data_IF_657274166613
#
_entry.id   IF_657274166613
#
_cell.length_a   1.000
_cell.length_b   1.000
_cell.length_c   1.000
_cell.angle_alpha   90.00
_cell.angle_beta   90.00
_cell.angle_gamma   90.00
#
_symmetry.space_group_name_H-M   'P 1'
#
loop_
_entity.id
_entity.type
_entity.pdbx_description
1 polymer ?
#
# COMPACT_ATOMS: atom_id res chain seq x y z
N UNK A 1 -0.69 -13.99 -8.95
CA UNK A 1 -0.95 -12.86 -8.64
C UNK A 1 -1.13 -13.31 -6.87
N UNK A 2 -1.89 -14.07 -6.35
CA UNK A 2 -1.89 -14.60 -5.00
C UNK A 2 0.02 -14.53 -4.26
N UNK A 3 0.57 -15.20 -4.95
CA UNK A 3 2.01 -15.18 -4.55
C UNK A 3 2.82 -13.84 -4.65
N UNK A 4 2.71 -13.00 -5.29
CA UNK A 4 3.15 -11.58 -5.66
C UNK A 4 2.21 -10.97 -3.72
N UNK A 5 1.18 -11.24 -4.00
CA UNK A 5 0.46 -10.58 -3.19
C UNK A 5 0.99 -11.23 -1.51
N UNK A 6 1.06 -12.08 -1.59
CA UNK A 6 2.22 -12.73 -0.43
C UNK A 6 3.58 -12.12 -0.27
N UNK A 7 4.31 -11.90 -1.04
CA UNK A 7 5.53 -11.10 -1.17
C UNK A 7 5.60 -10.42 -0.50
N UNK A 8 4.60 -9.55 -0.85
CA UNK A 8 4.31 -8.24 -0.80
C UNK A 8 3.86 -7.53 1.00
N UNK A 9 3.11 -8.40 1.32
CA UNK A 9 2.46 -8.67 3.00
C UNK A 9 3.66 -8.88 3.51
N UNK A 10 4.70 -10.24 2.91
CA UNK A 10 5.83 -9.86 4.24
C UNK A 10 6.23 -8.73 4.09
N UNK A 11 6.92 -8.59 3.06
CA UNK A 11 7.67 -7.26 2.78
C UNK A 11 6.91 -5.81 3.79
N UNK A 12 5.53 -5.75 4.20
CA UNK A 12 4.95 -4.67 4.34
C UNK A 12 4.84 -4.77 6.31
N UNK A 13 4.73 -6.05 6.69
CA UNK A 13 4.75 -6.82 7.38
C UNK A 13 6.21 -6.28 8.44
N UNK A 14 7.54 -6.45 7.19
CA UNK A 14 8.68 -6.33 7.25
C UNK A 14 8.87 -4.91 8.18
N UNK A 15 8.56 -3.94 7.48
CA UNK A 15 7.81 -2.61 7.27
C UNK A 15 7.42 -2.04 8.94
N UNK A 16 7.10 -2.47 9.66
CA UNK A 16 5.81 -2.61 10.45
C UNK A 16 4.20 -2.47 10.14
N UNK A 17 3.70 -2.79 9.39
CA UNK A 17 2.45 -3.19 9.01
C UNK A 17 1.91 -4.00 9.93
N UNK A 18 0.60 -3.33 10.28
CA UNK A 18 -0.25 -4.65 11.16
C UNK A 18 -1.44 -3.98 11.09
N UNK A 19 -2.46 -4.50 12.28
CA UNK A 19 -3.87 -4.03 12.17
C UNK A 19 -3.86 -3.05 12.64
N UNK A 20 -4.48 -1.75 11.92
CA UNK A 20 -4.57 -0.96 12.46
C UNK A 20 -3.71 0.57 11.42
N UNK A 21 -2.91 -0.41 10.86
CA UNK A 21 -2.12 0.18 10.04
C UNK A 21 -2.17 1.28 8.78
N UNK A 22 -2.40 1.98 8.70
CA UNK A 22 -2.90 2.35 7.28
C UNK A 22 -1.87 2.98 6.33
N UNK A 23 -1.85 2.13 5.06
CA UNK A 23 -0.77 2.13 4.15
C UNK A 23 -0.99 2.99 2.49
N UNK A 24 -0.48 4.18 2.26
CA UNK A 24 -0.82 4.33 0.78
C UNK A 24 -1.09 3.88 -0.20
N UNK A 25 -2.35 3.78 -1.60
CA UNK A 25 -2.20 2.80 -2.32
C UNK A 25 -2.50 3.74 -3.34
N UNK A 26 -1.46 4.52 -4.62
CA UNK A 26 -1.34 5.28 -5.54
C UNK A 26 -0.65 4.74 -6.73
N UNK A 27 -1.41 3.91 -7.73
CA UNK A 27 -1.39 2.88 -8.71
C UNK A 27 -2.23 3.32 -9.52
N UNK A 28 -1.64 3.21 -10.90
CA UNK A 28 -3.00 2.70 -11.96
C UNK A 28 -3.55 1.71 -12.00
N UNK A 29 -4.72 1.97 -12.57
CA UNK A 29 -5.89 0.61 -12.61
C UNK A 29 -5.22 -0.44 -13.40
N UNK A 30 -5.04 -1.83 -12.85
CA UNK A 30 -4.30 -2.50 -13.72
C UNK A 30 -3.73 -3.88 -11.87
N UNK A 31 -3.12 -5.13 -13.01
CA UNK A 31 -2.82 -5.81 -11.76
C UNK A 31 -2.27 -5.41 -10.48
N UNK A 32 -1.34 -4.40 -10.60
CA UNK A 32 -0.61 -4.21 -9.90
C UNK A 32 -1.69 -3.30 -8.62
N UNK A 33 -2.63 -3.27 -8.48
CA UNK A 33 -3.42 -2.80 -7.79
C UNK A 33 -4.53 -3.41 -6.83
N UNK A 34 -4.59 -4.75 -7.92
CA UNK A 34 -5.11 -5.78 -7.03
C UNK A 34 -3.83 -6.33 -6.30
N UNK A 35 -3.22 -6.47 -7.14
CA UNK A 35 -1.75 -7.32 -6.15
C UNK A 35 -1.46 -6.34 -4.54
N UNK A 36 -1.65 -4.87 -4.64
CA UNK A 36 -1.34 -3.92 -3.78
C UNK A 36 -2.86 -3.99 -2.84
N UNK A 37 -3.69 -4.08 -2.96
CA UNK A 37 -4.96 -3.91 -1.97
C UNK A 37 -5.22 -5.52 -1.28
N UNK A 38 -4.84 -6.60 -1.91
CA UNK A 38 -4.63 -7.67 -1.29
C UNK A 38 -3.50 -8.01 -0.44
N UNK A 39 -2.53 -7.32 -0.74
CA UNK A 39 -1.05 -7.46 0.00
C UNK A 39 -1.23 -6.22 1.60
N UNK A 40 -1.32 -5.88 1.49
CA UNK A 40 -2.11 -4.79 2.49
C UNK A 40 -3.02 -5.35 2.98
N UNK A 41 -4.17 -6.21 3.00
CA UNK A 41 -5.51 -6.99 3.60
C UNK A 41 -4.40 -7.93 4.52
N UNK A 42 -3.35 -8.88 3.44
CA UNK A 42 -2.58 -9.71 3.97
C UNK A 42 -1.92 -9.53 4.83
N UNK A 43 -1.27 -8.25 4.84
CA UNK A 43 -0.55 -8.16 5.69
C UNK A 43 -0.98 -7.73 7.58
N UNK A 44 -2.59 -7.21 7.58
CA UNK A 44 -3.12 -7.39 8.70
C UNK A 44 -3.49 -5.46 8.87
N UNK A 45 -3.12 -5.09 7.51
CA UNK A 45 -3.01 -3.34 7.62
C UNK A 45 -4.65 -2.71 7.08
N UNK A 46 -4.66 -1.51 6.59
CA UNK A 46 -5.55 -1.04 5.89
C UNK A 46 -4.84 0.11 4.65
N UNK A 47 -5.86 0.01 4.13
CA UNK A 47 -5.14 0.68 2.37
C UNK A 47 -6.06 2.18 2.65
N UNK A 48 -4.99 3.32 2.49
CA UNK A 48 -5.65 4.58 1.71
C UNK A 48 -5.38 4.62 0.32
N UNK A 49 -6.53 4.79 -0.65
CA UNK A 49 -6.91 4.59 -1.96
C UNK A 49 -6.60 6.08 -2.40
N UNK A 50 -5.24 6.68 -3.49
CA UNK A 50 -4.78 7.33 -3.84
C UNK A 50 -5.11 7.35 -5.27
N UNK A 51 -5.83 8.53 -5.85
CA UNK A 51 -5.78 8.34 -7.52
C UNK A 51 -4.55 9.27 -7.89
N UNK A 52 -3.30 8.73 -8.25
CA UNK A 52 -2.08 9.48 -9.46
C UNK A 52 -2.86 10.28 -10.43
N UNK A 53 -3.88 10.29 -10.80
CA UNK A 53 -4.79 11.76 -11.07
C UNK A 53 -5.36 13.12 -10.62
N UNK A 54 -5.51 12.73 -9.51
CA UNK A 54 -5.82 13.65 -8.91
C UNK A 54 -4.43 15.17 -8.80
N UNK A 55 -5.41 16.30 -8.79
CA UNK A 55 -4.35 17.47 -8.77
C UNK A 55 -2.87 17.11 -7.45
N UNK A 56 -1.79 17.72 -7.36
CA UNK A 56 -0.59 17.47 -6.42
C UNK A 56 -1.17 18.21 -5.33
N UNK A 57 -2.02 19.16 -5.05
CA UNK A 57 -2.06 19.82 -3.57
C UNK A 57 -2.93 19.08 -3.27
N UNK A 58 -4.17 18.29 -3.68
CA UNK A 58 -5.24 17.30 -3.28
C UNK A 58 -4.51 15.76 -2.43
N UNK A 59 -3.83 15.16 -3.52
CA UNK A 59 -2.72 14.33 -3.31
C UNK A 59 -1.50 14.50 -1.70
N UNK A 60 -1.19 15.44 -2.10
CA UNK A 60 -0.64 16.21 -0.70
C UNK A 60 -1.41 16.14 0.89
N UNK A 61 -2.36 16.56 1.06
CA UNK A 61 -3.61 16.78 1.81
C UNK A 61 -4.09 15.32 2.29
N UNK A 62 -4.07 14.60 1.60
CA UNK A 62 -4.57 13.13 1.51
C UNK A 62 -3.34 12.39 2.26
N UNK A 63 -2.13 12.46 1.73
CA UNK A 63 -0.85 11.92 2.52
C UNK A 63 -0.99 12.69 3.54
N UNK A 64 -0.72 13.70 3.89
CA UNK A 64 -0.87 14.60 5.17
C UNK A 64 -1.69 14.21 6.10
N UNK A 65 -2.70 14.31 5.89
CA UNK A 65 -4.39 14.00 6.36
C UNK A 65 -4.23 12.19 7.14
N UNK A 66 -3.90 11.85 6.07
CA UNK A 66 -4.13 10.16 6.65
C UNK A 66 -2.94 9.82 7.56
N UNK A 67 -1.86 10.28 7.40
CA UNK A 67 -0.37 10.18 8.80
C UNK A 67 0.48 8.95 7.85
N UNK A 68 -0.38 8.09 7.00
CA UNK A 68 0.46 6.82 6.39
C UNK A 68 2.28 7.57 6.06
N UNK A 69 3.02 6.31 6.74
CA UNK A 69 4.52 6.19 6.56
C UNK A 69 4.58 5.54 5.60
N UNK A 70 3.76 4.46 4.71
CA UNK A 70 4.49 3.75 3.60
C UNK A 70 3.07 4.20 2.56
N UNK A 71 3.85 4.28 1.50
CA UNK A 71 3.19 4.67 0.22
C UNK A 71 3.35 3.56 -0.87
N UNK A 72 2.59 2.59 -1.60
CA UNK A 72 2.49 1.88 -2.58
C UNK A 72 1.83 2.62 -3.73
N UNK A 73 3.14 2.46 -4.49
CA UNK A 73 3.01 3.38 -6.19
C UNK A 73 3.75 2.67 -7.03
N UNK A 74 4.23 3.13 -8.24
CA UNK A 74 4.71 2.67 -9.35
C UNK A 74 5.85 3.79 -9.68
N UNK A 75 6.92 3.22 -10.34
CA UNK A 75 8.04 3.69 -10.12
C UNK A 75 8.30 5.15 -11.48
N UNK A 76 7.39 5.42 -12.30
CA UNK A 76 6.74 6.41 -12.89
C UNK A 76 5.87 6.93 -12.82
N UNK A 77 5.26 7.00 -11.24
CA UNK A 77 4.29 8.04 -10.80
C UNK A 77 5.46 8.82 -10.14
N UNK A 78 4.75 10.62 -10.22
CA UNK A 78 5.35 11.52 -9.10
C UNK A 78 4.20 11.79 -8.29
N UNK A 79 4.34 11.96 -7.39
CA UNK A 79 3.66 12.11 -5.88
C UNK A 79 4.34 13.08 -5.15
N UNK A 80 3.70 13.73 -4.39
CA UNK A 80 3.96 15.00 -3.36
C UNK A 80 4.34 14.12 -1.88
N UNK A 81 5.28 13.46 -1.63
CA UNK A 81 5.41 12.50 -0.50
C UNK A 81 6.88 13.95 0.08
N UNK A 82 6.85 13.42 1.41
CA UNK A 82 8.15 13.71 1.98
C UNK A 82 8.92 12.50 2.31
N UNK A 83 10.12 13.18 3.03
CA UNK A 83 10.82 12.18 3.43
C UNK A 83 10.33 11.39 4.94
N UNK A 84 9.64 11.54 5.29
CA UNK A 84 8.70 10.65 6.58
C UNK A 84 7.95 9.24 5.83
N UNK A 85 7.56 9.67 4.60
CA UNK A 85 6.91 8.87 3.82
C UNK A 85 7.65 7.64 2.68
N UNK A 86 7.65 6.71 3.47
CA UNK A 86 8.56 5.27 2.38
C UNK A 86 7.58 4.58 1.37
N UNK A 87 8.22 4.99 0.07
CA UNK A 87 7.90 4.26 -0.83
C UNK A 87 7.86 3.24 -1.53
N UNK A 88 7.19 2.45 -1.70
CA UNK A 88 7.64 0.84 -2.42
C UNK A 88 7.01 0.63 -3.69
N UNK A 89 7.60 0.13 -4.47
CA UNK A 89 7.51 0.37 -5.92
C UNK A 89 6.85 -1.19 -5.80
N UNK A 90 5.62 -0.92 -6.35
CA UNK A 90 4.54 -2.17 -7.09
C UNK A 90 4.66 -2.16 -8.64
N UNK A 91 5.41 -2.97 -9.33
CA UNK A 91 6.19 -3.30 -10.84
C UNK A 91 6.34 -4.96 -10.61
N UNK A 92 5.75 -5.49 -12.04
CA UNK A 92 6.20 -7.15 -12.09
C UNK A 92 7.69 -7.12 -12.18
N UNK A 93 8.44 -8.15 -11.54
CA UNK A 93 9.68 -8.33 -11.52
C UNK A 93 10.77 -7.12 -10.89
N UNK A 94 9.90 -6.54 -9.81
CA UNK A 94 10.29 -5.75 -8.99
C UNK A 94 11.61 -6.60 -8.15
N UNK A 95 12.25 -6.17 -8.07
CA UNK A 95 14.19 -6.61 -7.46
C UNK A 95 13.71 -7.26 -6.22
N UNK A 96 13.06 -6.15 -5.33
CA UNK A 96 12.98 -6.67 -3.50
C UNK A 96 11.95 -7.99 -3.62
N UNK A 97 10.88 -8.26 -4.55
CA UNK A 97 10.10 -9.57 -4.61
C UNK A 97 10.87 -11.00 -4.36
N UNK A 98 11.85 -11.14 -4.64
CA UNK A 98 12.61 -12.51 -4.36
C UNK A 98 13.22 -12.41 -3.26
N UNK A 99 13.22 -11.67 -2.47
CA UNK A 99 13.82 -11.94 -0.88
C UNK A 99 12.46 -12.16 -0.39
N UNK A 100 11.59 -12.68 -1.05
CA UNK A 100 10.51 -12.41 -0.08
C UNK A 100 9.20 -13.72 -0.52
N UNK A 101 9.33 -15.01 1.05
CA UNK A 101 8.04 -15.97 0.67
C UNK A 101 6.85 -15.81 -0.03
N UNK A 102 6.72 -16.37 -1.13
CA UNK A 102 5.21 -16.25 -1.30
C UNK A 102 4.36 -17.51 -0.92
N UNK A 103 4.39 -17.92 0.67
CA UNK A 103 3.32 -18.42 1.35
C UNK A 103 2.78 -17.33 1.90
N UNK A 104 1.32 -17.59 2.22
CA UNK A 104 0.32 -16.78 2.80
C UNK A 104 1.16 -16.23 4.47
N UNK A 105 1.05 -15.28 4.80
CA UNK A 105 1.89 -14.82 5.62
C UNK A 105 0.41 -15.22 7.03
N UNK A 106 0.65 -15.10 8.71
CA UNK A 106 0.06 -15.51 9.54
C UNK A 106 -0.89 -14.04 9.30
N UNK A 107 -2.63 -14.36 9.38
CA UNK A 107 -3.34 -13.00 10.01
C UNK A 107 -3.87 -12.53 11.25
N UNK A 108 -3.01 -11.73 11.05
CA UNK A 108 -3.53 -10.22 12.28
C UNK A 108 -4.09 -9.89 12.53
N UNK A 109 -5.29 -9.48 11.29
CA UNK A 109 -6.49 -8.53 11.38
C UNK A 109 -7.79 -9.45 12.09
N UNK A 110 -8.37 -8.67 12.71
CA UNK A 110 -9.32 -9.07 13.68
C UNK A 110 -10.74 -8.44 12.86
N UNK A 111 -11.83 -8.56 13.00
CA UNK A 111 -13.00 -8.22 13.04
C UNK A 111 -13.54 -6.63 12.98
N UNK A 112 -13.16 -5.89 14.01
CA UNK A 112 -13.13 -5.03 14.56
C UNK A 112 -11.24 -3.62 14.04
N UNK A 113 -11.12 -4.34 12.94
CA UNK A 113 -10.15 -3.71 12.44
C UNK A 113 -10.26 -2.87 11.04
N UNK A 114 -9.59 -2.00 11.03
CA UNK A 114 -10.10 -0.89 9.87
C UNK A 114 -9.53 -2.13 8.65
N UNK A 115 -10.41 -2.06 7.38
CA UNK A 115 -10.13 -3.03 6.09
C UNK A 115 -9.18 -1.33 5.47
N UNK A 116 -10.15 -0.25 5.58
CA UNK A 116 -9.73 0.79 4.21
C UNK A 116 -10.50 1.62 4.82
N UNK A 117 -9.51 2.98 4.64
CA UNK A 117 -9.83 4.28 4.69
C UNK A 117 -10.48 5.20 2.98
N UNK A 118 -11.51 5.40 3.41
CA UNK A 118 -11.78 6.19 1.95
C UNK A 118 -11.79 7.78 1.83
N UNK A 119 -11.66 8.29 1.06
CA UNK A 119 -11.70 9.72 0.90
C UNK A 119 -12.40 9.87 -0.23
N UNK A 120 -13.36 10.93 0.28
CA UNK A 120 -14.42 11.33 -0.39
C UNK A 120 -14.05 12.32 -0.95
N UNK A 121 -14.27 12.90 -2.57
CA UNK A 121 -13.95 14.08 -3.12
C UNK A 121 -15.54 15.09 -2.97
N UNK A 122 -15.14 15.76 -1.94
CA UNK A 122 -16.24 16.92 -1.13
C UNK A 122 -16.59 17.56 -1.85
#
# INVERSE_FOLDING_TARGET
>A
LDQRANQLAHKLREQGVGPDVLVGLAVERSLEMVVGVLGILKAGGAYVPLDPEYPQDRLAYMIEDSGIKLLLTQAHLELPVTASVERVILESGAAWLEGYSTAAPVNLATPDNLAYVIYTSG
#
